data_IF_098760900978
#
_entry.id   IF_098760900978
#
_cell.length_a   1.000
_cell.length_b   1.000
_cell.length_c   1.000
_cell.angle_alpha   90.00
_cell.angle_beta   90.00
_cell.angle_gamma   90.00
#
_symmetry.space_group_name_H-M   'P 1'
#
loop_
_entity.id
_entity.type
_entity.pdbx_description
1 polymer ?
#
# COMPACT_ATOMS: atom_id res chain seq x y z
N UNK A 1 19.37 26.70 -12.94
CA UNK A 1 18.96 27.92 -13.77
C UNK A 1 17.35 27.58 -13.57
N UNK A 2 16.96 28.97 -14.02
CA UNK A 2 15.19 29.08 -13.85
C UNK A 2 14.62 29.09 -15.28
N UNK A 3 13.63 28.26 -15.39
CA UNK A 3 12.51 28.22 -17.04
C UNK A 3 12.58 29.57 -17.39
N UNK A 4 12.57 29.83 -18.68
CA UNK A 4 12.02 31.18 -18.94
C UNK A 4 10.26 31.21 -19.33
N UNK A 5 9.91 32.33 -19.84
CA UNK A 5 8.12 32.47 -19.98
C UNK A 5 7.75 31.58 -21.41
N UNK A 6 9.03 31.47 -22.15
CA UNK A 6 9.17 30.75 -23.63
C UNK A 6 9.08 29.70 -23.20
N UNK A 7 9.70 28.65 -22.00
CA UNK A 7 10.11 27.68 -22.09
C UNK A 7 8.84 27.01 -21.24
N UNK A 8 8.39 27.85 -20.85
CA UNK A 8 7.14 27.59 -19.88
C UNK A 8 5.93 27.54 -20.92
N UNK A 9 5.56 28.33 -22.37
CA UNK A 9 4.64 28.09 -23.11
C UNK A 9 5.03 26.81 -23.86
N UNK A 10 6.10 26.57 -24.27
CA UNK A 10 6.51 25.34 -25.27
C UNK A 10 6.08 23.80 -24.21
N UNK A 11 6.12 24.37 -22.68
CA UNK A 11 6.18 22.58 -22.22
C UNK A 11 4.61 22.80 -22.26
N UNK A 12 3.47 24.15 -22.10
CA UNK A 12 2.55 23.77 -21.91
C UNK A 12 1.76 22.89 -23.74
N UNK A 13 2.21 23.73 -24.36
CA UNK A 13 2.05 23.12 -25.93
C UNK A 13 2.31 21.29 -25.61
N UNK A 14 3.46 20.59 -25.30
CA UNK A 14 3.67 19.48 -25.19
C UNK A 14 2.59 19.12 -24.35
N UNK A 15 2.07 19.38 -23.46
CA UNK A 15 1.27 18.91 -22.28
C UNK A 15 -0.12 18.56 -23.42
N UNK A 16 -0.66 19.76 -23.88
CA UNK A 16 -1.72 20.00 -24.81
C UNK A 16 -1.62 18.75 -25.80
N UNK A 17 -0.75 18.46 -26.96
CA UNK A 17 -0.09 17.21 -27.44
C UNK A 17 -0.48 16.21 -27.04
N UNK A 18 -0.29 16.27 -25.68
CA UNK A 18 -0.19 14.88 -25.07
C UNK A 18 1.20 14.23 -24.77
N UNK A 19 1.96 14.71 -25.33
CA UNK A 19 3.69 14.83 -25.43
C UNK A 19 4.18 14.77 -24.21
N UNK A 20 3.62 13.94 -23.02
CA UNK A 20 3.67 14.62 -21.34
C UNK A 20 5.48 13.41 -21.08
N UNK A 21 6.24 12.83 -22.14
CA UNK A 21 7.09 12.57 -21.41
C UNK A 21 8.51 13.64 -22.20
N UNK A 22 7.81 13.79 -23.37
CA UNK A 22 8.73 14.78 -24.19
C UNK A 22 9.26 16.55 -23.27
N UNK A 23 7.76 16.57 -22.66
CA UNK A 23 7.84 17.49 -21.69
C UNK A 23 8.90 17.86 -20.19
N UNK A 24 8.54 16.39 -20.00
CA UNK A 24 9.57 15.79 -18.57
C UNK A 24 10.99 15.64 -18.87
N UNK A 25 11.55 15.53 -20.04
CA UNK A 25 12.51 15.37 -20.67
C UNK A 25 13.26 16.79 -20.82
N UNK A 26 12.32 17.64 -21.83
CA UNK A 26 12.68 19.11 -21.69
C UNK A 26 13.38 19.71 -20.43
N UNK A 27 11.88 19.41 -19.41
CA UNK A 27 12.42 20.47 -18.12
C UNK A 27 13.35 19.51 -17.24
N UNK A 28 13.48 18.59 -17.35
CA UNK A 28 15.11 17.83 -16.59
C UNK A 28 16.39 18.30 -17.30
N UNK A 29 16.15 18.56 -18.60
CA UNK A 29 17.86 18.78 -19.61
C UNK A 29 18.19 20.52 -19.10
N UNK A 30 16.93 21.30 -19.09
CA UNK A 30 16.57 22.17 -19.14
C UNK A 30 17.06 23.17 -17.73
N UNK A 31 17.14 22.47 -16.66
CA UNK A 31 16.61 22.48 -15.57
C UNK A 31 18.24 22.26 -14.72
N UNK A 32 18.20 21.02 -14.76
CA UNK A 32 19.35 19.81 -14.08
C UNK A 32 19.07 19.43 -13.13
N UNK A 33 17.38 19.55 -13.16
CA UNK A 33 16.81 18.45 -12.08
C UNK A 33 16.90 17.08 -12.42
N UNK A 34 16.16 16.21 -10.93
CA UNK A 34 16.06 14.71 -11.28
C UNK A 34 15.18 14.08 -12.23
N UNK A 35 14.95 13.25 -12.50
CA UNK A 35 13.64 13.13 -13.68
C UNK A 35 12.44 12.81 -12.24
N UNK A 36 12.86 12.64 -11.52
CA UNK A 36 11.62 12.50 -10.02
C UNK A 36 11.06 13.87 -10.34
N UNK A 37 11.89 15.02 -9.77
CA UNK A 37 11.61 16.25 -9.97
C UNK A 37 10.75 16.93 -10.76
N UNK A 38 11.29 16.58 -12.11
CA UNK A 38 11.10 17.09 -13.52
C UNK A 38 9.42 16.54 -13.67
N UNK A 39 9.47 15.29 -13.62
CA UNK A 39 8.02 14.78 -13.27
C UNK A 39 6.56 15.12 -12.58
N UNK A 40 7.35 15.66 -11.39
CA UNK A 40 6.45 16.08 -10.35
C UNK A 40 6.12 17.13 -10.43
N UNK A 41 6.93 18.22 -11.37
CA UNK A 41 6.76 19.36 -12.17
C UNK A 41 5.43 19.71 -12.92
N UNK A 42 6.18 18.84 -14.02
CA UNK A 42 4.73 18.19 -15.28
C UNK A 42 3.89 18.16 -14.83
N UNK A 43 3.59 17.08 -13.46
CA UNK A 43 2.10 16.67 -12.98
C UNK A 43 1.65 18.03 -12.53
N UNK A 44 1.85 18.78 -11.60
CA UNK A 44 2.25 19.82 -11.18
C UNK A 44 1.22 21.14 -11.58
N UNK A 45 1.87 21.16 -12.94
CA UNK A 45 1.32 22.18 -14.03
C UNK A 45 0.37 21.64 -15.14
N UNK A 46 0.53 20.03 -15.13
CA UNK A 46 -0.95 19.78 -15.87
C UNK A 46 -2.32 19.44 -15.24
N UNK A 47 -1.79 19.43 -13.35
CA UNK A 47 -3.17 19.68 -12.72
C UNK A 47 -3.43 21.44 -11.94
N UNK A 48 -2.46 22.03 -12.01
CA UNK A 48 -3.07 23.68 -11.88
C UNK A 48 -2.89 24.32 -12.71
N UNK A 49 -2.60 23.97 -14.13
CA UNK A 49 -2.90 24.99 -15.19
C UNK A 49 -3.84 24.20 -16.57
N UNK A 50 -4.93 23.40 -15.80
CA UNK A 50 -5.99 23.46 -17.18
C UNK A 50 -7.02 23.19 -15.74
N UNK A 51 -7.20 24.68 -15.92
CA UNK A 51 -8.54 25.75 -15.79
C UNK A 51 -8.74 25.95 -17.20
N UNK A 52 -9.43 24.54 -17.90
CA UNK A 52 -10.87 24.93 -18.49
C UNK A 52 -11.37 26.04 -17.80
N UNK A 53 -11.66 27.08 -18.51
CA UNK A 53 -12.49 27.93 -18.36
C UNK A 53 -13.98 28.09 -17.87
N UNK A 54 -13.90 27.51 -16.97
CA UNK A 54 -14.95 26.88 -15.57
C UNK A 54 -16.30 28.19 -16.24
N UNK A 55 -17.04 27.97 -17.41
CA UNK A 55 -18.49 28.15 -17.15
C UNK A 55 -18.89 27.98 -15.73
N UNK A 56 -19.33 28.48 -14.96
CA UNK A 56 -19.69 28.03 -14.10
C UNK A 56 -20.82 27.12 -13.35
N UNK A 57 -20.74 26.01 -13.89
CA UNK A 57 -21.96 24.99 -13.49
C UNK A 57 -21.89 25.15 -12.08
N UNK A 58 -22.64 24.87 -11.01
CA UNK A 58 -22.67 24.93 -9.78
C UNK A 58 -22.65 23.61 -9.31
N UNK A 59 -22.18 23.56 -8.22
CA UNK A 59 -21.84 21.67 -7.67
C UNK A 59 -23.02 21.17 -7.61
N UNK A 60 -24.57 21.70 -7.53
CA UNK A 60 -25.54 21.42 -7.81
C UNK A 60 -26.22 20.99 -9.23
N UNK A 61 -25.37 21.55 -10.38
CA UNK A 61 -25.98 21.36 -11.77
C UNK A 61 -24.92 19.94 -11.89
N UNK A 62 -23.53 20.07 -11.64
CA UNK A 62 -22.93 18.85 -11.54
C UNK A 62 -23.53 17.43 -11.28
N UNK A 63 -23.92 17.47 -10.51
CA UNK A 63 -24.53 16.70 -9.33
C UNK A 63 -25.82 15.99 -9.61
N UNK A 64 -26.72 16.73 -10.34
CA UNK A 64 -28.02 16.67 -11.29
C UNK A 64 -27.56 16.43 -12.75
N UNK A 65 -26.72 16.76 -13.15
CA UNK A 65 -25.82 15.74 -14.55
C UNK A 65 -25.43 14.61 -14.73
N UNK A 66 -24.54 14.78 -13.33
CA UNK A 66 -24.15 12.99 -12.69
C UNK A 66 -25.21 11.95 -12.50
N UNK A 67 -26.94 12.53 -12.31
CA UNK A 67 -27.55 11.75 -11.95
C UNK A 67 -28.64 11.04 -13.26
N UNK A 68 -28.79 11.94 -14.24
CA UNK A 68 -29.06 12.44 -15.80
C UNK A 68 -28.11 10.85 -16.40
N UNK A 69 -26.61 11.47 -16.05
CA UNK A 69 -25.85 10.36 -16.84
C UNK A 69 -26.01 9.24 -16.28
N UNK A 70 -25.89 8.68 -15.29
CA UNK A 70 -26.21 7.26 -14.27
C UNK A 70 -27.45 6.80 -14.50
N UNK A 71 -28.77 7.41 -15.22
CA UNK A 71 -29.85 6.75 -16.01
C UNK A 71 -29.73 6.64 -17.19
N UNK A 72 -28.13 6.72 -17.72
CA UNK A 72 -28.78 6.60 -19.43
C UNK A 72 -29.53 7.99 -20.34
N UNK A 73 -29.74 8.97 -19.72
CA UNK A 73 -30.91 10.18 -19.70
C UNK A 73 -29.73 11.05 -20.37
N UNK A 74 -28.58 11.25 -21.31
CA UNK A 74 -27.64 12.16 -21.78
C UNK A 74 -28.20 13.32 -22.21
N UNK A 75 -29.07 12.84 -23.20
CA UNK A 75 -29.70 13.81 -24.19
C UNK A 75 -30.28 14.91 -23.47
N UNK A 76 -31.20 14.56 -22.44
CA UNK A 76 -31.27 15.47 -21.07
C UNK A 76 -30.82 16.21 -20.73
N UNK A 77 -29.48 15.71 -20.62
CA UNK A 77 -27.99 16.54 -19.81
C UNK A 77 -27.75 17.06 -20.83
N UNK A 78 -27.31 16.98 -21.81
CA UNK A 78 -27.04 18.31 -23.04
C UNK A 78 -27.64 19.31 -23.01
N UNK A 79 -29.32 18.63 -23.06
CA UNK A 79 -30.74 19.69 -23.54
C UNK A 79 -30.33 20.96 -22.01
N UNK A 80 -30.15 20.45 -20.73
CA UNK A 80 -30.17 21.14 -19.90
C UNK A 80 -29.25 22.11 -19.65
N UNK A 81 -27.81 21.81 -20.19
CA UNK A 81 -26.58 22.80 -20.81
C UNK A 81 -27.09 23.84 -21.56
N UNK A 82 -27.37 23.21 -22.79
CA UNK A 82 -27.88 24.45 -23.95
C UNK A 82 -28.80 25.29 -23.36
N UNK A 83 -29.83 25.17 -22.77
CA UNK A 83 -30.90 25.82 -22.52
C UNK A 83 -30.47 26.59 -20.89
N UNK A 84 -30.33 26.03 -20.01
CA UNK A 84 -30.08 26.88 -18.76
C UNK A 84 -28.92 27.20 -18.40
N UNK A 85 -27.56 26.99 -19.26
CA UNK A 85 -26.77 27.50 -19.04
C UNK A 85 -25.78 27.92 -20.16
N UNK A 86 -26.68 28.30 -21.16
CA UNK A 86 -26.73 29.23 -22.57
C UNK A 86 -25.15 28.70 -23.29
N UNK A 87 -24.94 26.92 -23.22
CA UNK A 87 -24.16 26.38 -24.09
C UNK A 87 -24.05 26.70 -25.09
N UNK A 88 -23.31 26.47 -26.38
CA UNK A 88 -23.24 26.19 -27.63
C UNK A 88 -23.71 24.53 -27.78
N UNK A 89 -24.26 23.59 -28.16
CA UNK A 89 -24.61 22.57 -28.19
C UNK A 89 -23.39 21.51 -28.18
N UNK A 90 -22.41 22.01 -29.06
CA UNK A 90 -21.33 21.59 -29.20
C UNK A 90 -20.10 21.07 -27.90
N UNK A 91 -20.70 22.44 -27.35
CA UNK A 91 -19.29 22.26 -25.65
C UNK A 91 -20.42 21.73 -24.96
N UNK A 92 -21.82 21.36 -24.92
CA UNK A 92 -22.54 20.69 -23.87
C UNK A 92 -22.23 19.29 -24.37
N UNK A 93 -22.30 18.87 -25.35
CA UNK A 93 -21.93 17.45 -26.00
C UNK A 93 -20.64 17.02 -25.29
N UNK A 94 -19.55 17.49 -25.79
CA UNK A 94 -17.87 17.60 -25.46
C UNK A 94 -18.33 17.67 -23.43
N UNK A 95 -18.81 18.45 -22.86
CA UNK A 95 -18.74 18.16 -21.24
C UNK A 95 -19.36 16.98 -20.99
N UNK A 96 -20.26 16.44 -21.67
CA UNK A 96 -21.05 15.07 -21.29
C UNK A 96 -20.09 14.22 -21.50
N UNK A 97 -19.67 14.14 -22.67
CA UNK A 97 -18.64 13.07 -23.04
C UNK A 97 -17.67 13.10 -21.86
N UNK A 98 -16.71 14.11 -21.76
CA UNK A 98 -15.96 14.26 -21.00
C UNK A 98 -16.50 13.68 -18.98
N UNK A 99 -17.84 13.84 -19.11
CA UNK A 99 -18.10 13.55 -17.55
C UNK A 99 -18.34 11.78 -17.83
N UNK A 100 -18.68 11.00 -18.67
CA UNK A 100 -19.23 10.36 -19.37
C UNK A 100 -17.67 9.24 -18.92
N UNK A 101 -17.14 9.81 -19.33
CA UNK A 101 -15.53 9.06 -19.57
C UNK A 101 -14.87 9.42 -18.01
N UNK A 102 -15.06 10.56 -17.31
CA UNK A 102 -14.37 10.65 -15.72
C UNK A 102 -15.56 9.50 -14.78
N UNK A 103 -16.92 9.52 -15.11
CA UNK A 103 -17.54 8.07 -14.60
C UNK A 103 -17.13 6.73 -14.40
N UNK A 104 -16.51 6.33 -15.92
CA UNK A 104 -15.96 5.39 -16.25
C UNK A 104 -14.72 5.06 -16.06
N UNK A 105 -13.82 5.91 -15.47
CA UNK A 105 -12.70 5.86 -15.25
C UNK A 105 -12.41 5.97 -13.32
N UNK A 106 -13.59 6.16 -12.78
CA UNK A 106 -13.81 6.32 -11.50
C UNK A 106 -14.45 5.11 -11.15
N UNK A 107 -15.69 4.63 -11.72
CA UNK A 107 -16.13 3.70 -11.66
C UNK A 107 -14.88 2.34 -11.21
N UNK A 108 -13.98 2.10 -12.65
CA UNK A 108 -12.68 0.84 -12.90
C UNK A 108 -11.46 1.50 -12.13
N UNK A 109 -11.52 2.73 -11.56
CA UNK A 109 -10.30 2.85 -10.69
C UNK A 109 -10.51 1.46 -9.15
N UNK A 110 -9.64 0.96 -9.22
CA UNK A 110 -9.65 0.06 -7.81
C UNK A 110 -9.52 0.70 -6.87
N UNK A 111 -10.17 0.83 -5.76
CA UNK A 111 -10.68 1.62 -4.61
C UNK A 111 -9.21 0.91 -3.95
N UNK A 112 -8.38 1.96 -4.16
CA UNK A 112 -7.04 1.42 -3.31
C UNK A 112 -6.89 1.84 -1.87
N UNK A 113 -7.81 0.39 -1.10
CA UNK A 113 -7.87 0.42 -0.11
C UNK A 113 -6.76 0.82 0.71
N UNK A 114 -5.70 1.88 0.85
CA UNK A 114 -4.46 2.07 1.55
C UNK A 114 -4.10 0.86 3.03
N UNK A 115 -5.02 0.87 3.23
CA UNK A 115 -4.71 -0.13 4.39
C UNK A 115 -4.64 -1.58 4.29
N UNK A 116 -4.88 -2.16 3.37
CA UNK A 116 -4.63 -3.45 2.24
C UNK A 116 -3.17 -3.36 1.94
N UNK A 117 -2.24 -2.06 1.34
CA UNK A 117 -1.43 -2.54 1.05
C UNK A 117 -0.46 -2.21 2.22
N UNK A 118 -0.66 -1.85 3.40
CA UNK A 118 -0.10 -1.93 4.98
C UNK A 118 -0.33 -3.19 5.03
N UNK A 119 -1.56 -3.77 5.36
CA UNK A 119 -1.78 -4.90 6.11
C UNK A 119 -0.91 -6.40 5.03
N UNK A 120 -0.76 -6.34 4.00
CA UNK A 120 -0.14 -6.83 2.48
C UNK A 120 1.50 -7.07 3.33
N UNK A 121 2.12 -5.80 3.39
CA UNK A 121 3.24 -5.74 3.73
C UNK A 121 3.74 -5.71 4.98
N UNK A 122 2.67 -6.15 6.32
CA UNK A 122 2.67 -6.11 7.51
C UNK A 122 3.11 -7.77 7.52
N UNK A 123 2.26 -8.44 6.77
CA UNK A 123 2.23 -10.03 6.70
C UNK A 123 3.49 -10.67 6.19
N UNK A 124 4.30 -10.27 5.39
CA UNK A 124 5.71 -10.16 4.20
C UNK A 124 6.65 -9.88 5.36
N UNK A 125 6.06 -8.51 6.46
CA UNK A 125 7.46 -8.52 7.34
C UNK A 125 7.18 -9.19 9.25
N UNK A 126 6.12 -9.83 9.11
CA UNK A 126 5.95 -10.40 9.91
C UNK A 126 5.37 -11.65 9.62
N UNK A 127 6.69 -12.49 10.46
CA UNK A 127 6.48 -14.57 9.75
C UNK A 127 5.27 -14.87 10.75
N UNK A 128 4.10 -15.87 10.31
CA UNK A 128 2.92 -16.13 11.04
C UNK A 128 3.39 -16.68 12.29
N UNK A 129 2.90 -15.84 13.16
CA UNK A 129 3.32 -16.13 14.77
C UNK A 129 2.28 -17.06 15.25
N UNK A 130 1.03 -17.34 15.07
CA UNK A 130 0.38 -18.19 15.33
C UNK A 130 0.64 -19.52 15.09
N UNK A 131 1.40 -20.00 13.56
CA UNK A 131 2.29 -21.01 13.12
C UNK A 131 3.58 -21.47 13.96
N UNK A 132 4.14 -19.99 14.18
CA UNK A 132 5.63 -20.37 15.48
C UNK A 132 5.26 -21.13 16.30
N UNK A 133 4.21 -20.46 17.43
CA UNK A 133 3.15 -20.90 18.50
C UNK A 133 3.00 -22.65 18.91
N UNK A 134 2.19 -22.74 17.77
CA UNK A 134 1.74 -24.06 17.74
C UNK A 134 3.29 -25.14 17.15
N UNK A 135 4.22 -24.96 16.45
CA UNK A 135 5.11 -25.37 16.30
C UNK A 135 6.11 -25.24 17.36
N UNK A 136 6.29 -24.62 18.86
CA UNK A 136 6.79 -24.48 19.88
C UNK A 136 6.30 -25.33 20.47
N UNK A 137 4.97 -25.35 20.66
CA UNK A 137 4.46 -26.38 21.58
C UNK A 137 4.44 -27.71 21.46
N UNK A 138 4.54 -28.35 19.74
CA UNK A 138 4.66 -29.58 19.26
C UNK A 138 6.47 -29.63 20.13
N UNK A 139 7.06 -28.56 19.83
CA UNK A 139 8.72 -29.01 19.99
C UNK A 139 8.88 -28.86 21.56
N UNK A 140 8.20 -28.05 22.21
CA UNK A 140 8.52 -28.65 23.64
C UNK A 140 8.03 -30.17 23.68
N UNK A 141 6.32 -30.54 23.36
CA UNK A 141 6.10 -31.67 23.45
C UNK A 141 7.17 -32.92 23.29
N UNK A 142 7.95 -32.70 22.11
CA UNK A 142 8.84 -33.72 21.71
C UNK A 142 10.39 -33.70 22.61
N UNK A 143 10.54 -32.75 23.06
CA UNK A 143 11.79 -32.21 24.63
C UNK A 143 11.60 -32.94 25.51
N UNK A 144 9.89 -32.73 25.74
CA UNK A 144 9.57 -33.72 27.26
C UNK A 144 9.87 -34.91 26.76
N UNK A 145 8.93 -35.61 25.85
CA UNK A 145 9.17 -37.24 25.92
C UNK A 145 10.80 -37.43 26.13
N UNK A 146 11.79 -36.69 25.14
CA UNK A 146 13.15 -36.49 24.86
C UNK A 146 13.84 -37.07 26.14
N UNK A 147 13.46 -36.37 27.10
CA UNK A 147 13.91 -35.70 28.34
C UNK A 147 13.48 -36.97 29.33
N UNK A 148 12.14 -37.27 29.03
CA UNK A 148 11.98 -39.23 30.05
C UNK A 148 12.56 -39.76 29.44
N UNK A 149 13.08 -40.76 28.14
CA UNK A 149 14.20 -41.40 27.38
C UNK A 149 15.51 -41.38 28.31
N UNK A 150 15.40 -40.47 28.25
CA UNK A 150 17.13 -39.96 28.85
C UNK A 150 16.86 -40.21 29.87
N UNK A 151 16.07 -40.04 31.34
CA UNK A 151 15.85 -40.01 32.23
C UNK A 151 16.26 -41.82 32.58
N UNK A 152 15.66 -42.37 32.10
CA UNK A 152 15.21 -44.02 32.28
C UNK A 152 16.50 -44.54 31.46
N UNK A 153 17.01 -43.76 30.32
CA UNK A 153 18.32 -44.19 30.19
C UNK A 153 19.29 -43.70 31.20
N UNK A 154 19.84 -42.95 32.04
CA UNK A 154 20.48 -42.29 32.84
C UNK A 154 20.32 -43.45 34.17
N UNK A 155 19.17 -43.84 34.61
CA UNK A 155 18.61 -44.97 35.70
C UNK A 155 19.06 -46.32 35.27
N UNK A 156 18.69 -46.65 34.04
CA UNK A 156 19.11 -48.53 33.57
C UNK A 156 20.19 -48.86 33.07
N UNK A 157 21.25 -47.97 32.23
CA UNK A 157 21.80 -48.22 31.54
C UNK A 157 23.19 -48.87 31.98
N UNK A 158 23.65 -49.26 32.32
CA UNK A 158 25.03 -49.93 32.91
C UNK A 158 26.31 -49.45 31.84
N UNK A 159 27.05 -48.76 32.23
CA UNK A 159 28.10 -47.71 32.17
C UNK A 159 29.49 -48.38 31.10
N UNK A 160 29.36 -50.26 31.50
CA UNK A 160 30.54 -50.78 31.75
C UNK A 160 30.45 -51.20 29.79
N UNK A 161 29.61 -50.81 29.03
CA UNK A 161 29.52 -51.37 27.43
C UNK A 161 29.58 -50.05 26.50
N UNK A 162 30.45 -50.31 25.93
CA UNK A 162 30.84 -48.91 24.92
C UNK A 162 29.98 -48.38 23.98
N UNK A 163 28.60 -49.73 23.56
CA UNK A 163 27.88 -48.82 22.76
C UNK A 163 26.61 -48.78 23.79
N UNK A 164 26.64 -48.62 24.99
CA UNK A 164 25.77 -48.05 25.63
C UNK A 164 25.96 -47.03 25.94
N UNK A 165 27.53 -46.48 26.01
CA UNK A 165 28.05 -45.03 26.81
C UNK A 165 27.85 -44.25 25.30
N UNK A 166 28.13 -44.92 24.10
CA UNK A 166 27.66 -44.39 22.93
C UNK A 166 26.19 -43.42 22.90
N UNK A 167 25.51 -44.33 23.13
CA UNK A 167 23.77 -43.73 23.14
C UNK A 167 23.73 -42.91 23.96
N UNK A 168 24.18 -42.64 25.38
CA UNK A 168 23.69 -41.88 26.41
C UNK A 168 24.68 -40.86 25.90
N UNK A 169 25.93 -40.68 25.36
CA UNK A 169 26.53 -39.37 24.77
C UNK A 169 25.40 -38.76 23.28
N UNK A 170 24.82 -39.69 22.80
CA UNK A 170 24.08 -38.81 21.91
C UNK A 170 22.77 -38.38 22.46
N UNK A 171 22.00 -38.91 23.23
CA UNK A 171 21.20 -38.39 24.40
C UNK A 171 21.37 -37.35 24.92
N UNK A 172 22.27 -37.17 25.46
CA UNK A 172 22.37 -35.77 26.36
C UNK A 172 23.09 -34.57 25.30
N UNK A 173 23.83 -34.76 24.22
CA UNK A 173 24.05 -34.19 23.26
C UNK A 173 22.81 -33.26 22.32
N UNK A 174 21.74 -34.43 22.38
CA UNK A 174 20.47 -33.91 21.90
C UNK A 174 19.61 -33.31 22.79
N UNK A 175 19.73 -33.46 24.10
CA UNK A 175 19.17 -32.07 24.93
C UNK A 175 19.92 -30.84 24.85
N UNK A 176 20.96 -30.55 24.98
CA UNK A 176 21.96 -29.82 25.07
C UNK A 176 21.57 -29.14 24.18
N UNK A 177 21.01 -29.63 22.44
CA UNK A 177 21.08 -29.08 21.18
C UNK A 177 19.56 -28.21 21.77
N UNK A 178 18.42 -28.45 22.21
CA UNK A 178 17.55 -28.17 22.64
C UNK A 178 17.24 -27.17 23.96
N UNK A 179 18.03 -27.13 24.55
CA UNK A 179 18.41 -26.00 25.44
C UNK A 179 19.08 -25.10 24.65
N UNK A 180 19.76 -25.13 23.85
CA UNK A 180 20.03 -23.84 23.02
C UNK A 180 19.26 -23.32 22.01
N UNK A 181 18.53 -23.88 21.52
CA UNK A 181 17.49 -23.81 20.38
C UNK A 181 16.34 -22.89 21.09
N UNK A 182 15.58 -23.85 21.91
CA UNK A 182 14.29 -23.45 22.75
C UNK A 182 14.32 -21.99 22.83
N UNK A 183 15.56 -21.21 23.71
CA UNK A 183 15.27 -20.07 24.26
C UNK A 183 15.60 -18.85 23.21
N UNK A 184 16.10 -19.38 22.16
CA UNK A 184 16.60 -18.15 20.72
C UNK A 184 15.04 -18.37 19.94
N UNK A 185 14.32 -19.74 19.99
CA UNK A 185 12.85 -19.25 19.63
C UNK A 185 11.95 -18.63 20.37
N UNK A 186 11.93 -18.61 21.33
CA UNK A 186 10.99 -17.66 22.69
C UNK A 186 11.19 -16.60 22.56
N UNK A 187 12.59 -16.11 22.82
CA UNK A 187 13.14 -14.48 22.42
C UNK A 187 12.67 -13.94 20.59
N UNK A 188 13.01 -15.20 20.06
CA UNK A 188 12.39 -14.65 18.06
C UNK A 188 11.03 -13.93 18.33
N UNK A 189 10.03 -15.29 18.92
CA UNK A 189 8.66 -15.01 19.30
C UNK A 189 8.39 -14.07 20.44
N UNK A 190 9.45 -13.54 21.00
CA UNK A 190 9.20 -12.38 22.58
C UNK A 190 8.85 -10.74 21.50
N UNK A 191 10.17 -10.97 20.53
CA UNK A 191 10.83 -9.98 19.61
C UNK A 191 9.86 -9.57 18.74
N UNK A 192 8.93 -10.67 17.75
CA UNK A 192 8.33 -10.56 16.86
C UNK A 192 7.03 -10.37 17.50
N UNK A 193 6.23 -10.31 18.39
CA UNK A 193 5.23 -9.86 19.56
C UNK A 193 5.75 -8.30 20.09
N UNK A 194 6.76 -8.09 20.31
CA UNK A 194 6.45 -6.48 20.55
C UNK A 194 6.81 -5.58 19.45
N UNK A 195 7.19 -5.96 18.32
CA UNK A 195 7.33 -5.41 17.34
C UNK A 195 5.80 -5.60 16.35
N UNK A 196 5.03 -6.39 16.67
CA UNK A 196 3.27 -6.04 16.30
C UNK A 196 2.92 -4.99 17.11
N UNK A 197 3.14 -5.08 18.61
CA UNK A 197 2.73 -4.27 19.55
C UNK A 197 2.74 -2.88 18.80
N UNK A 198 3.86 -2.17 18.66
CA UNK A 198 4.62 -0.99 18.32
C UNK A 198 3.77 -0.53 17.56
N UNK A 199 3.73 -1.59 16.14
CA UNK A 199 3.16 -0.94 15.00
C UNK A 199 1.56 -0.88 15.14
N UNK A 200 0.85 -1.78 15.76
CA UNK A 200 -1.11 -1.37 16.04
C UNK A 200 -0.77 -0.08 16.50
N UNK A 201 -0.07 0.00 18.01
CA UNK A 201 0.50 1.26 18.32
C UNK A 201 0.37 2.79 17.45
N UNK A 202 1.47 2.75 16.53
CA UNK A 202 1.50 3.60 15.84
C UNK A 202 0.47 3.49 15.02
N UNK A 203 -0.45 2.32 14.28
CA UNK A 203 -1.92 2.49 13.45
C UNK A 203 -2.79 3.51 14.40
N UNK A 204 -2.60 2.91 15.43
CA UNK A 204 -3.53 3.88 16.08
C UNK A 204 -3.33 5.61 16.39
N UNK A 205 -1.97 5.67 16.82
CA UNK A 205 -1.39 7.20 16.54
C UNK A 205 -1.83 8.00 15.22
N UNK A 206 -1.80 7.14 14.21
CA UNK A 206 -2.15 7.75 12.45
C UNK A 206 -3.36 7.87 12.46
N UNK A 207 -4.28 6.95 12.63
CA UNK A 207 -5.77 7.58 12.93
C UNK A 207 -6.44 8.57 13.43
N UNK A 208 -5.75 8.44 15.03
CA UNK A 208 -5.94 10.07 15.74
C UNK A 208 -5.88 10.87 15.31
N UNK A 209 -4.76 10.70 14.76
CA UNK A 209 -4.19 12.18 14.28
C UNK A 209 -4.96 12.36 12.67
N UNK A 210 -5.55 11.25 12.08
CA UNK A 210 -6.44 12.14 10.70
C UNK A 210 -7.77 12.24 11.63
N UNK A 211 -8.02 11.92 12.40
CA UNK A 211 -10.07 12.03 12.94
C UNK A 211 -9.69 13.18 13.58
N UNK A 212 -8.98 13.84 13.94
CA UNK A 212 -8.28 15.47 14.85
C UNK A 212 -8.50 16.18 13.37
N UNK A 213 -7.47 15.82 12.51
CA UNK A 213 -7.34 17.11 10.98
C UNK A 213 -8.71 16.74 10.14
N UNK A 214 -9.64 15.71 10.53
CA UNK A 214 -10.84 16.28 9.37
C UNK A 214 -12.06 17.01 10.54
N UNK A 215 -11.71 17.47 11.96
CA UNK A 215 -12.59 18.03 12.73
C UNK A 215 -12.18 19.64 12.61
N UNK A 216 -11.10 20.15 12.12
CA UNK A 216 -10.65 21.29 12.78
C UNK A 216 -10.70 21.59 10.80
#
# INVERSE_FOLDING_TARGET
MELSEKDEEYIISLIKQGKKVDAIVFVKDKTGMSLKEAKDYIDKKANNEYYEENISISKEDEEYICSLINENKKLQAVTFLHKEKEMDLKEAMDYIEREVLKNKITAKKPIHKRGYIFDEKLDILIPNLARQKKALKIMLSIFLVLLVITLIQLIFLDRSSDIKMKILRYSISGILLFIITLPLIILNIHIIKNKRASMYFYKYLRLKKRKIRKLI
#
